data_IF_506826641534
#
_entry.id   IF_506826641534
#
_cell.length_a   1.000
_cell.length_b   1.000
_cell.length_c   1.000
_cell.angle_alpha   90.00
_cell.angle_beta   90.00
_cell.angle_gamma   90.00
#
_symmetry.space_group_name_H-M   'P 1'
#
loop_
_entity.id
_entity.type
_entity.pdbx_description
1 polymer ?
#
# COMPACT_ATOMS: atom_id res chain seq x y z
N UNK A 1 -32.79 22.04 -39.27
CA UNK A 1 -31.90 20.38 -38.53
C UNK A 1 -30.98 20.64 -37.22
N UNK A 2 -31.63 20.32 -36.63
CA UNK A 2 -30.67 20.48 -35.17
C UNK A 2 -29.16 19.35 -35.28
N UNK A 3 -27.98 20.20 -34.86
CA UNK A 3 -27.00 19.45 -34.49
C UNK A 3 -26.73 19.07 -33.49
N UNK A 4 -26.36 17.35 -33.73
CA UNK A 4 -26.08 16.50 -32.26
C UNK A 4 -24.67 16.70 -32.42
N UNK A 5 -23.98 17.05 -30.92
CA UNK A 5 -22.70 17.71 -30.25
C UNK A 5 -22.24 16.46 -30.00
N UNK A 6 -20.83 16.29 -30.86
CA UNK A 6 -19.88 15.79 -30.23
C UNK A 6 -19.16 16.17 -29.43
N UNK A 7 -19.44 15.81 -28.04
CA UNK A 7 -18.74 16.17 -26.49
C UNK A 7 -18.15 14.80 -26.65
N UNK A 8 -16.84 14.58 -27.26
CA UNK A 8 -15.34 13.77 -26.55
C UNK A 8 -14.27 14.36 -25.64
N UNK A 9 -14.51 14.63 -24.48
CA UNK A 9 -13.71 14.78 -23.38
C UNK A 9 -13.78 13.39 -22.53
N UNK A 10 -13.10 12.39 -23.20
CA UNK A 10 -12.59 11.59 -22.60
C UNK A 10 -11.38 12.19 -21.91
N UNK A 11 -11.72 12.62 -20.70
CA UNK A 11 -10.23 12.95 -20.16
C UNK A 11 -9.36 11.63 -19.78
N UNK A 12 -8.13 11.12 -20.26
CA UNK A 12 -7.76 9.66 -19.88
C UNK A 12 -7.33 10.08 -18.37
N UNK A 13 -7.84 9.72 -17.42
CA UNK A 13 -7.39 10.13 -16.02
C UNK A 13 -6.85 8.68 -16.11
N UNK A 14 -5.33 9.11 -15.41
CA UNK A 14 -4.21 8.35 -14.71
C UNK A 14 -4.75 7.32 -13.94
N UNK A 15 -5.29 6.52 -14.03
CA UNK A 15 -5.88 5.61 -12.78
C UNK A 15 -4.48 5.40 -11.69
N UNK A 16 -3.61 5.63 -11.64
CA UNK A 16 -2.52 5.53 -10.98
C UNK A 16 -2.41 6.07 -9.58
N UNK A 17 -3.39 7.28 -8.94
CA UNK A 17 -3.44 7.76 -7.92
C UNK A 17 -4.34 7.15 -7.05
N UNK A 18 -5.46 6.55 -7.38
CA UNK A 18 -6.88 5.88 -7.40
C UNK A 18 -7.07 4.65 -7.10
N UNK A 19 -6.16 3.79 -6.90
CA UNK A 19 -6.06 2.52 -6.45
C UNK A 19 -4.55 1.86 -7.07
N UNK A 20 -3.74 2.25 -5.96
CA UNK A 20 -2.09 1.85 -6.51
C UNK A 20 -2.23 0.04 -6.91
N UNK A 21 -2.06 -0.44 -8.03
CA UNK A 21 -1.29 -1.29 -8.58
C UNK A 21 -0.27 -1.41 -8.51
N UNK A 22 0.78 -2.00 -7.39
CA UNK A 22 2.23 -1.41 -7.09
C UNK A 22 2.94 -2.84 -7.25
N UNK A 23 3.63 -3.43 -8.91
CA UNK A 23 4.32 -4.45 -8.86
C UNK A 23 5.99 -3.94 -9.15
N UNK A 24 6.20 -4.27 -8.04
CA UNK A 24 8.04 -3.78 -7.62
C UNK A 24 8.98 -4.98 -7.23
N UNK A 25 10.03 -4.60 -8.10
CA UNK A 25 11.40 -5.93 -7.79
C UNK A 25 12.46 -4.73 -6.77
N UNK A 26 12.16 -4.91 -5.80
CA UNK A 26 13.20 -4.58 -5.08
C UNK A 26 14.74 -5.19 -4.97
N UNK A 27 15.41 -4.72 -4.96
CA UNK A 27 16.92 -5.04 -4.50
C UNK A 27 17.43 -5.26 -3.12
N UNK A 28 17.16 -5.72 -2.21
CA UNK A 28 17.46 -5.76 -0.63
C UNK A 28 18.79 -5.23 -1.07
N UNK A 29 19.73 -4.53 -0.51
CA UNK A 29 21.36 -4.20 -0.28
C UNK A 29 21.60 -4.22 0.94
N UNK A 30 20.62 -4.37 2.30
CA UNK A 30 21.14 -4.38 3.85
C UNK A 30 20.56 -6.15 4.01
N UNK A 31 21.07 -6.50 5.16
CA UNK A 31 20.33 -7.82 6.01
C UNK A 31 19.78 -7.26 6.78
N UNK A 32 18.57 -7.63 7.13
CA UNK A 32 17.90 -7.92 8.64
C UNK A 32 19.09 -7.77 9.50
N UNK A 33 18.93 -7.27 10.73
CA UNK A 33 19.25 -7.94 12.29
C UNK A 33 19.24 -9.05 12.35
N UNK A 34 19.80 -9.73 13.17
CA UNK A 34 19.80 -10.97 13.65
C UNK A 34 18.44 -11.13 14.58
N UNK A 35 18.12 -10.25 15.61
CA UNK A 35 17.03 -10.16 16.09
C UNK A 35 15.82 -8.78 15.57
N UNK A 36 14.77 -9.12 14.52
CA UNK A 36 14.45 -8.01 14.33
C UNK A 36 13.67 -6.65 15.24
N UNK A 37 13.53 -5.44 14.62
CA UNK A 37 13.26 -4.35 16.30
C UNK A 37 12.05 -4.61 16.30
N UNK A 38 11.80 -4.46 17.58
CA UNK A 38 10.26 -4.22 17.88
C UNK A 38 9.45 -3.48 17.30
N UNK A 39 10.06 -2.50 16.67
CA UNK A 39 8.80 -1.55 16.10
C UNK A 39 9.61 -0.78 14.66
N UNK A 40 10.66 -0.46 14.08
CA UNK A 40 11.40 -0.52 12.84
C UNK A 40 10.64 1.16 12.75
N UNK A 41 11.29 2.29 13.10
CA UNK A 41 10.96 3.95 13.58
C UNK A 41 11.68 4.09 11.96
N UNK A 42 12.34 3.71 11.44
CA UNK A 42 12.94 4.08 9.93
C UNK A 42 13.55 3.23 9.17
N UNK A 43 13.92 3.49 8.06
CA UNK A 43 14.35 2.45 7.12
C UNK A 43 16.09 2.25 7.29
N UNK A 44 16.55 2.75 7.87
CA UNK A 44 17.94 2.20 8.56
C UNK A 44 17.92 0.90 9.58
N UNK A 45 16.23 0.54 9.96
CA UNK A 45 15.77 -0.58 10.33
C UNK A 45 15.30 -1.79 10.16
N UNK A 46 14.15 -0.89 9.37
CA UNK A 46 13.25 -2.00 8.33
C UNK A 46 13.43 -1.57 6.45
N UNK A 47 12.77 -2.09 5.82
CA UNK A 47 12.58 -1.48 4.57
C UNK A 47 11.89 -0.75 4.28
N UNK A 48 10.54 -0.82 4.65
CA UNK A 48 9.29 0.19 5.01
C UNK A 48 8.61 -0.09 6.60
N UNK A 49 8.65 0.99 7.32
CA UNK A 49 8.47 1.36 8.51
C UNK A 49 6.89 0.57 8.84
N UNK A 50 6.26 0.61 10.20
CA UNK A 50 4.84 0.47 10.47
C UNK A 50 3.73 1.70 10.07
N UNK A 51 3.34 1.06 9.16
CA UNK A 51 1.85 2.08 8.68
C UNK A 51 1.00 1.26 8.42
N UNK A 52 -0.20 1.73 8.41
CA UNK A 52 -1.27 1.41 7.57
C UNK A 52 -1.95 2.35 6.37
N UNK A 53 -2.80 1.86 5.83
CA UNK A 53 -2.89 2.31 4.04
C UNK A 53 -4.27 3.16 4.14
N UNK A 54 -4.52 3.98 3.39
CA UNK A 54 -5.64 5.08 3.87
C UNK A 54 -6.86 4.38 3.25
N UNK A 55 -6.71 3.64 2.36
CA UNK A 55 -8.35 2.97 1.64
C UNK A 55 -8.73 1.85 2.03
N UNK A 56 -9.72 1.36 1.51
CA UNK A 56 -10.94 0.12 2.42
C UNK A 56 -10.08 -0.78 2.56
N UNK A 57 -9.15 -1.39 1.67
CA UNK A 57 -8.27 -2.57 2.18
C UNK A 57 -7.22 -2.58 1.39
N UNK A 58 -6.10 -3.47 1.41
CA UNK A 58 -4.95 -3.96 0.66
C UNK A 58 -4.85 -5.10 0.55
N UNK A 59 -4.44 -5.21 -0.46
CA UNK A 59 -4.19 -6.85 -0.97
C UNK A 59 -2.93 -7.40 -1.95
N UNK A 60 -2.04 -7.93 -0.93
CA UNK A 60 -1.07 -8.26 -1.41
C UNK A 60 -0.91 -9.82 -1.68
N UNK A 61 -0.86 -10.03 -3.27
CA UNK A 61 -1.03 -10.96 -3.82
C UNK A 61 0.46 -12.24 -4.19
N UNK A 62 1.60 -11.37 -4.22
CA UNK A 62 3.10 -12.46 -4.11
C UNK A 62 3.71 -11.29 -3.36
N UNK A 63 4.74 -12.31 -3.19
CA UNK A 63 5.90 -11.81 -2.38
C UNK A 63 6.86 -12.63 -2.49
N UNK A 64 8.08 -12.75 -3.29
CA UNK A 64 9.03 -14.22 -3.45
C UNK A 64 9.90 -13.56 -2.46
N UNK A 65 10.09 -13.29 -0.93
CA UNK A 65 11.28 -13.04 -0.41
C UNK A 65 10.33 -12.34 0.97
N UNK A 66 11.24 -13.31 1.85
CA UNK A 66 10.27 -12.74 3.12
C UNK A 66 10.58 -11.48 3.75
N UNK A 67 9.56 -11.04 4.95
CA UNK A 67 9.84 -9.95 5.31
C UNK A 67 8.64 -8.87 5.36
N UNK A 68 7.62 -9.11 4.74
CA UNK A 68 6.16 -8.14 4.99
C UNK A 68 5.55 -8.99 6.51
N UNK A 69 5.47 -7.96 7.43
CA UNK A 69 4.63 -8.29 8.77
C UNK A 69 3.73 -7.87 8.94
N UNK A 70 2.85 -8.03 9.86
CA UNK A 70 1.52 -7.53 9.62
C UNK A 70 1.62 -7.47 11.59
N UNK A 71 0.92 -6.05 11.95
CA UNK A 71 0.78 -6.27 13.76
C UNK A 71 -0.18 -7.02 14.02
N UNK A 72 -0.23 -8.13 14.73
CA UNK A 72 -1.28 -8.05 15.77
C UNK A 72 -1.52 -6.86 17.10
N UNK A 73 -2.59 -6.23 16.84
CA UNK A 73 -2.64 -5.21 17.82
C UNK A 73 -3.25 -5.14 19.27
N UNK A 74 -3.46 -6.69 19.01
CA UNK A 74 -4.46 -7.27 20.61
C UNK A 74 -3.03 -7.76 21.72
N UNK A 75 -1.99 -8.59 20.61
CA UNK A 75 -0.73 -9.81 21.42
C UNK A 75 0.63 -8.65 21.54
N UNK A 76 0.22 -7.10 20.48
CA UNK A 76 1.45 -6.14 20.42
C UNK A 76 2.65 -7.12 19.77
N UNK A 77 2.43 -7.89 18.92
CA UNK A 77 3.47 -8.89 17.91
C UNK A 77 3.43 -8.89 16.37
N UNK A 78 4.54 -9.05 15.96
CA UNK A 78 4.46 -9.00 14.18
C UNK A 78 4.48 -10.46 13.97
N UNK A 79 3.58 -10.57 13.15
CA UNK A 79 3.27 -11.59 12.47
C UNK A 79 4.08 -12.02 10.63
N UNK A 80 4.60 -13.05 10.44
CA UNK A 80 5.32 -12.78 9.32
C UNK A 80 3.89 -12.85 8.41
N UNK A 81 3.94 -12.16 7.50
CA UNK A 81 3.13 -12.83 5.83
C UNK A 81 3.66 -13.72 4.80
N UNK A 82 2.59 -14.08 4.42
CA UNK A 82 3.47 -15.36 3.31
C UNK A 82 4.96 -14.42 2.34
N UNK A 83 5.70 -15.78 2.75
CA UNK A 83 6.74 -15.81 1.17
C UNK A 83 6.19 -16.74 0.19
N UNK A 84 6.09 -16.31 -1.08
CA UNK A 84 5.37 -16.94 -2.44
C UNK A 84 6.56 -17.66 -2.72
N UNK A 85 7.83 -17.95 -2.16
CA UNK A 85 8.82 -18.46 -2.53
C UNK A 85 8.62 -20.15 -2.17
N UNK A 86 8.36 -20.06 -1.22
CA UNK A 86 8.09 -21.30 -0.32
C UNK A 86 6.86 -22.21 -0.43
N UNK A 87 7.07 -24.01 -0.40
CA UNK A 87 6.07 -24.30 -1.40
C UNK A 87 4.87 -24.48 -0.49
N UNK A 88 4.62 -24.42 0.71
CA UNK A 88 3.71 -24.40 1.51
C UNK A 88 3.05 -22.78 1.32
N UNK A 89 3.50 -21.45 1.01
CA UNK A 89 2.70 -20.47 0.96
C UNK A 89 2.79 -19.99 -0.86
N UNK A 90 3.28 -20.84 -1.27
CA UNK A 90 3.30 -20.21 -2.87
C UNK A 90 1.83 -19.88 -3.29
N UNK A 91 0.63 -19.96 -3.17
CA UNK A 91 -0.48 -19.91 -3.17
C UNK A 91 -1.89 -18.70 -2.37
N UNK A 92 -0.61 -18.41 -1.34
CA UNK A 92 -1.47 -17.45 -0.45
C UNK A 92 -0.96 -15.91 -0.57
N UNK A 93 -1.99 -15.19 -0.59
CA UNK A 93 -2.18 -13.78 -0.36
C UNK A 93 -2.89 -13.21 0.44
N UNK A 94 -2.54 -12.58 0.98
CA UNK A 94 -3.18 -11.79 2.67
C UNK A 94 -3.97 -10.30 1.69
N UNK A 95 -4.84 -10.24 2.92
CA UNK A 95 -5.77 -9.13 3.00
C UNK A 95 -5.77 -8.19 4.58
N UNK A 96 -5.45 -6.95 4.23
CA UNK A 96 -5.68 -5.97 5.68
C UNK A 96 -6.83 -4.98 4.99
N UNK A 97 -7.42 -4.45 6.60
CA UNK A 97 -7.96 -3.40 6.49
C UNK A 97 -7.25 -1.88 6.18
N UNK A 98 -7.60 -1.07 5.33
CA UNK A 98 -6.97 0.06 5.23
C UNK A 98 -8.40 1.62 6.32
N UNK A 99 -7.53 2.82 6.83
CA UNK A 99 -8.20 3.52 7.26
C UNK A 99 -9.82 3.21 7.13
N UNK A 100 -9.94 3.85 5.42
CA UNK A 100 -11.23 4.33 5.64
C UNK A 100 -12.33 2.97 5.54
N UNK A 101 -11.80 1.91 5.70
CA UNK A 101 -12.75 0.79 6.09
C UNK A 101 -13.16 1.06 7.62
N UNK A 102 -11.90 1.37 8.89
CA UNK A 102 -12.50 1.98 9.80
C UNK A 102 -13.64 3.37 10.27
N UNK A 103 -13.04 4.42 9.27
CA UNK A 103 -14.48 5.28 9.23
C UNK A 103 -15.61 4.53 9.31
N UNK A 104 -16.37 3.71 7.76
CA UNK A 104 -16.89 3.66 7.11
C UNK A 104 -17.88 2.73 8.75
N UNK A 105 -16.86 1.98 9.18
CA UNK A 105 -17.46 1.11 10.71
C UNK A 105 -17.62 1.62 11.66
N UNK A 106 -17.42 2.88 11.63
CA UNK A 106 -17.08 3.64 13.12
C UNK A 106 -16.82 3.03 13.99
N UNK A 107 -15.13 2.96 13.55
CA UNK A 107 -14.40 2.28 14.51
C UNK A 107 -14.17 0.83 14.82
N UNK A 108 -15.47 0.09 14.56
CA UNK A 108 -15.88 -1.41 15.20
C UNK A 108 -14.48 -2.05 14.24
N UNK A 109 -14.07 -1.52 13.57
CA UNK A 109 -12.21 -2.44 13.01
C UNK A 109 -11.51 -1.55 12.45
N UNK A 110 -9.66 -2.25 13.13
CA UNK A 110 -8.86 -1.56 13.23
C UNK A 110 -8.49 -1.62 11.92
N UNK A 111 -7.78 -0.44 11.48
CA UNK A 111 -6.67 -0.62 10.01
C UNK A 111 -5.35 -1.47 10.14
N UNK A 112 -5.19 -2.69 9.56
CA UNK A 112 -4.23 -3.54 9.50
C UNK A 112 -2.68 -2.45 9.69
N UNK A 113 -2.08 -2.34 10.45
CA UNK A 113 -1.02 -2.00 10.84
C UNK A 113 0.41 -3.63 9.94
N UNK A 114 1.26 -2.61 9.19
CA UNK A 114 2.22 -3.61 8.65
C UNK A 114 3.71 -2.66 8.17
N UNK A 115 4.31 -3.89 8.13
CA UNK A 115 5.71 -3.13 7.87
C UNK A 115 6.11 -4.38 7.01
N UNK A 116 7.48 -3.57 6.06
CA UNK A 116 8.95 -4.70 5.58
C UNK A 116 10.14 -4.66 6.18
N UNK A 117 10.30 -5.63 6.81
CA UNK A 117 11.83 -5.70 7.21
C UNK A 117 12.68 -6.47 6.41
N UNK A 118 13.89 -6.37 6.54
CA UNK A 118 14.91 -6.62 5.65
C UNK A 118 15.18 -8.14 5.25
N UNK A 119 15.24 -8.40 4.54
CA UNK A 119 15.82 -10.33 4.57
C UNK A 119 16.85 -10.60 5.34
N UNK A 120 17.10 -11.96 5.61
CA UNK A 120 17.98 -12.00 6.67
C UNK A 120 19.86 -12.77 5.49
N UNK A 121 19.25 -12.76 3.77
CA UNK A 121 20.23 -12.73 3.27
C UNK A 121 20.04 -11.03 2.65
N UNK A 122 21.30 -11.07 2.38
CA UNK A 122 22.02 -9.51 1.57
C UNK A 122 21.92 -10.43 -0.11
N UNK A 123 21.26 -8.82 -0.98
CA UNK A 123 21.33 -8.91 -1.61
C UNK A 123 19.95 -9.96 -2.17
N UNK A 124 19.27 -10.43 -1.74
CA UNK A 124 17.81 -11.28 -1.67
C UNK A 124 16.87 -10.47 -2.88
N UNK A 125 16.57 -10.45 -4.27
CA UNK A 125 15.66 -9.91 -4.60
C UNK A 125 14.18 -10.10 -3.82
N UNK A 126 13.49 -9.05 -4.12
CA UNK A 126 11.68 -9.46 -3.63
C UNK A 126 10.79 -9.01 -4.96
N UNK A 127 10.35 -9.56 -5.57
CA UNK A 127 9.19 -8.80 -6.48
C UNK A 127 7.72 -9.72 -5.71
N UNK A 128 7.52 -8.21 -5.36
CA UNK A 128 6.45 -8.30 -4.88
C UNK A 128 5.01 -7.13 -5.63
N UNK A 129 3.38 -7.77 -5.10
CA UNK A 129 2.78 -7.81 -6.38
C UNK A 129 1.92 -7.46 -5.04
N UNK A 130 1.15 -6.02 -4.90
CA UNK A 130 0.47 -5.52 -4.02
C UNK A 130 -0.60 -4.61 -4.65
N UNK A 131 -1.90 -4.56 -4.58
CA UNK A 131 -3.16 -3.54 -4.65
C UNK A 131 -3.53 -2.83 -3.20
N UNK A 132 -3.69 -1.47 -3.44
CA UNK A 132 -4.36 -0.84 -2.28
C UNK A 132 -6.10 -0.37 -3.21
N UNK A 133 -7.18 -1.08 -2.67
CA UNK A 133 -8.80 -0.82 -2.98
C UNK A 133 -8.93 0.32 -2.48
N UNK A 134 -9.13 2.06 -3.01
CA UNK A 134 -9.35 3.34 -2.42
C UNK A 134 -10.88 3.29 -2.06
N UNK A 135 -11.75 4.31 -1.40
CA UNK A 135 -12.97 4.53 -1.59
C UNK A 135 -13.67 5.28 -2.87
N UNK A 136 -14.70 5.58 -3.40
CA UNK A 136 -15.11 6.67 -4.42
C UNK A 136 -14.81 8.01 -3.57
N UNK A 137 -15.49 8.43 -2.46
CA UNK A 137 -14.95 9.83 -2.43
C UNK A 137 -13.08 9.81 -2.18
N UNK A 138 -12.80 9.05 -1.51
CA UNK A 138 -10.97 9.10 -2.04
C UNK A 138 -10.85 9.14 -2.94
N UNK A 139 -11.03 8.79 -4.39
CA UNK A 139 -11.32 8.73 -5.55
C UNK A 139 -11.61 10.42 -6.00
N UNK A 140 -13.15 10.69 -5.45
CA UNK A 140 -13.65 11.87 -6.01
C UNK A 140 -12.64 13.38 -5.56
N UNK A 141 -12.59 12.93 -4.06
CA UNK A 141 -11.55 14.01 -3.41
C UNK A 141 -10.31 14.48 -4.42
N UNK A 142 -9.44 13.28 -4.84
CA UNK A 142 -8.14 13.49 -5.59
C UNK A 142 -8.29 13.99 -7.36
N UNK A 143 -9.55 13.50 -7.78
CA UNK A 143 -10.03 14.73 -9.07
C UNK A 143 -10.38 15.88 -8.93
N UNK A 144 -10.96 16.16 -8.06
CA UNK A 144 -11.11 17.74 -7.89
C UNK A 144 -10.21 18.52 -6.90
N UNK A 145 -8.90 17.87 -6.46
CA UNK A 145 -7.70 18.72 -6.53
C UNK A 145 -7.08 19.22 -7.89
N UNK A 146 -6.96 18.38 -8.69
CA UNK A 146 -6.13 18.09 -9.91
C UNK A 146 -6.90 19.19 -10.73
N UNK A 147 -7.88 19.08 -10.40
CA UNK A 147 -9.22 20.40 -11.73
C UNK A 147 -8.89 22.01 -10.96
N UNK A 148 -7.97 21.98 -9.73
CA UNK A 148 -7.81 23.24 -9.05
C UNK A 148 -6.30 23.23 -8.55
N UNK A 149 -5.75 23.48 -9.93
CA UNK A 149 -4.03 24.07 -9.61
C UNK A 149 -4.09 25.60 -8.90
N UNK A 150 -3.44 25.43 -7.84
CA UNK A 150 -3.32 26.64 -6.88
C UNK A 150 -3.42 27.68 -7.84
N UNK A 151 -4.35 28.53 -7.35
CA UNK A 151 -3.75 29.94 -8.24
C UNK A 151 -2.81 30.52 -7.15
N UNK A 152 -1.23 30.04 -8.30
CA UNK A 152 -0.33 31.51 -7.13
C UNK A 152 -1.39 32.62 -6.68
N UNK A 153 -1.60 32.79 -6.23
CA UNK A 153 -1.42 34.73 -5.88
C UNK A 153 -0.17 34.90 -5.79
N UNK A 154 0.17 35.86 -7.24
CA UNK A 154 1.06 37.08 -7.22
C UNK A 154 0.51 38.03 -6.78
N UNK A 155 1.49 38.06 -5.85
CA UNK A 155 1.63 39.01 -4.67
C UNK A 155 2.41 39.61 -4.81
N UNK A 156 2.55 41.01 -5.37
CA UNK A 156 3.08 42.27 -5.60
C UNK A 156 4.01 42.47 -4.64
#
# INVERSE_FOLDING_TARGET
MPKVAQNSNDTIIELSPLGMLDIVNYFNKKTGPKEQPKIGLNTDEVNCVPHFDPGLFSLSILSTCEGLQLQDQLQDKWIDGPNNSEIDQHSIGVIWLGEAASILTKNRFQPGIHRVVYPQVMNKSRLTIWQEICTKAQIDSLLLKEDNPIFLQNNT
#
